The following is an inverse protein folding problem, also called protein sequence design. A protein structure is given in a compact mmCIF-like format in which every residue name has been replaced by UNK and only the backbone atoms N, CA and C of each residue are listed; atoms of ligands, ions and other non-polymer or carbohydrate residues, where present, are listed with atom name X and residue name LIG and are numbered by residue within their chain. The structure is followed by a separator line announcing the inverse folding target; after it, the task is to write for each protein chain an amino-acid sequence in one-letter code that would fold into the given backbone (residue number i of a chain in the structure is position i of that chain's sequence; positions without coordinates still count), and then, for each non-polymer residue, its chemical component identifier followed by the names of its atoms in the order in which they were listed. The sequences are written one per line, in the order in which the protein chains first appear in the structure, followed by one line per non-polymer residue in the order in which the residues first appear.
data_IF_595934574943
#
_entry.id   IF_595934574943
#
_cell.length_a   1.000
_cell.length_b   1.000
_cell.length_c   1.000
_cell.angle_alpha   90.00
_cell.angle_beta   90.00
_cell.angle_gamma   90.00
#
_symmetry.space_group_name_H-M   'P 1'
#
loop_
_entity.id
_entity.type
_entity.pdbx_description
1 polymer ?
#
# COMPACT_ATOMS: atom_id res chain seq x y z
N UNK A 1 -25.69 -32.05 25.49
CA UNK A 1 -25.58 -31.18 24.16
C UNK A 1 -24.15 -30.87 23.56
N UNK A 2 -23.71 -31.45 22.65
CA UNK A 2 -22.40 -31.57 21.96
C UNK A 2 -22.78 -30.41 21.19
N UNK A 3 -21.97 -29.71 21.25
CA UNK A 3 -21.93 -28.68 20.00
C UNK A 3 -21.07 -29.17 18.96
N UNK A 4 -20.76 -29.43 17.79
CA UNK A 4 -20.14 -29.86 16.83
C UNK A 4 -19.69 -28.73 16.01
N UNK A 5 -18.55 -28.46 16.49
CA UNK A 5 -17.63 -27.10 15.43
C UNK A 5 -17.24 -28.01 13.91
N UNK A 6 -17.86 -27.63 12.99
CA UNK A 6 -17.50 -27.74 11.97
C UNK A 6 -16.05 -26.63 11.37
N UNK A 7 -14.95 -27.41 11.64
CA UNK A 7 -14.00 -27.15 10.85
C UNK A 7 -14.44 -26.90 9.64
N UNK A 8 -14.28 -25.90 8.77
CA UNK A 8 -14.39 -25.73 7.11
C UNK A 8 -12.95 -26.07 6.98
N UNK A 9 -12.20 -27.31 6.40
CA UNK A 9 -10.87 -27.26 6.03
C UNK A 9 -10.94 -26.55 4.36
N UNK A 10 -10.95 -25.20 4.41
CA UNK A 10 -10.26 -24.73 2.69
C UNK A 10 -9.80 -25.84 1.89
N UNK A 11 -10.04 -26.28 1.23
CA UNK A 11 -8.85 -27.00 0.39
C UNK A 11 -8.37 -26.55 -0.65
N UNK A 12 -7.26 -25.59 -1.01
CA UNK A 12 -6.53 -24.84 -1.66
C UNK A 12 -6.43 -26.14 -3.06
N UNK A 13 -7.50 -25.74 -3.84
CA UNK A 13 -7.48 -26.91 -5.49
C UNK A 13 -6.25 -26.52 -6.07
N UNK A 14 -5.25 -27.09 -6.22
CA UNK A 14 -3.88 -26.32 -7.28
C UNK A 14 -4.01 -27.04 -8.53
N UNK A 15 -4.63 -26.69 -9.33
CA UNK A 15 -4.88 -26.90 -10.91
C UNK A 15 -3.32 -26.20 -11.70
N UNK A 16 -2.59 -27.17 -12.35
CA UNK A 16 -1.45 -27.16 -13.39
C UNK A 16 -2.00 -26.61 -14.48
N UNK A 17 -1.89 -25.40 -14.77
CA UNK A 17 -2.40 -25.11 -16.36
C UNK A 17 -1.59 -24.00 -16.77
N UNK A 18 -1.33 -24.42 -18.40
CA UNK A 18 -0.61 -24.72 -19.08
C UNK A 18 -0.07 -22.47 -19.79
N UNK A 19 0.81 -22.09 -18.66
CA UNK A 19 1.46 -20.95 -19.08
C UNK A 19 3.33 -21.01 -19.02
N UNK A 20 4.03 -21.22 -20.17
CA UNK A 20 5.41 -21.32 -19.82
C UNK A 20 5.76 -20.54 -20.25
N UNK A 21 6.08 -18.84 -19.27
CA UNK A 21 7.23 -17.88 -19.74
C UNK A 21 8.60 -18.22 -19.26
N UNK A 22 9.22 -18.07 -20.02
CA UNK A 22 10.91 -18.29 -19.75
C UNK A 22 11.22 -19.51 -18.86
N UNK A 23 10.67 -20.50 -19.80
CA UNK A 23 10.74 -22.11 -19.08
C UNK A 23 10.41 -22.33 -17.63
N UNK A 24 9.29 -21.69 -17.06
CA UNK A 24 9.09 -21.92 -15.86
C UNK A 24 7.16 -22.09 -15.97
N UNK A 25 7.42 -23.14 -14.96
CA UNK A 25 5.44 -23.40 -15.03
C UNK A 25 4.88 -23.11 -14.59
N UNK A 26 3.77 -21.95 -14.29
CA UNK A 26 3.02 -21.25 -13.79
C UNK A 26 2.29 -22.29 -12.97
N UNK A 27 1.81 -22.08 -11.59
CA UNK A 27 0.68 -22.74 -10.78
C UNK A 27 0.00 -21.88 -10.16
N UNK A 28 -1.45 -22.70 -10.01
CA UNK A 28 -2.33 -21.47 -9.76
C UNK A 28 -2.64 -22.64 -8.51
N UNK A 29 -3.40 -21.60 -7.64
CA UNK A 29 -4.46 -21.67 -6.10
C UNK A 29 -4.91 -20.47 -6.01
N UNK A 30 -6.41 -20.79 -6.17
CA UNK A 30 -7.73 -20.35 -6.05
C UNK A 30 -7.81 -20.19 -4.39
N UNK A 31 -8.34 -18.61 -4.36
CA UNK A 31 -9.07 -18.56 -3.20
C UNK A 31 -10.45 -17.96 -3.21
N UNK A 32 -11.00 -17.67 -2.19
CA UNK A 32 -12.65 -16.90 -2.38
C UNK A 32 -12.42 -15.62 -3.44
N UNK A 33 -11.71 -14.87 -3.34
CA UNK A 33 -11.60 -13.62 -3.96
C UNK A 33 -10.32 -13.16 -4.59
N UNK A 34 -8.91 -14.26 -4.66
CA UNK A 34 -8.06 -13.88 -5.73
C UNK A 34 -7.44 -15.45 -5.94
N UNK A 35 -6.99 -15.12 -7.38
CA UNK A 35 -6.48 -16.67 -8.22
C UNK A 35 -5.16 -16.26 -8.04
N UNK A 36 -4.06 -17.31 -7.64
CA UNK A 36 -2.78 -16.87 -7.36
C UNK A 36 -1.82 -17.82 -8.17
N UNK A 37 -0.92 -17.35 -9.18
CA UNK A 37 -0.05 -17.77 -10.20
C UNK A 37 1.40 -17.82 -9.45
N UNK A 38 1.75 -18.75 -9.82
CA UNK A 38 3.24 -18.63 -8.65
C UNK A 38 3.90 -19.91 -9.71
N UNK A 39 5.37 -19.49 -9.16
CA UNK A 39 6.50 -19.92 -10.04
C UNK A 39 7.28 -20.91 -9.30
N UNK A 40 6.50 -20.70 -7.84
CA UNK A 40 7.53 -21.84 -6.99
C UNK A 40 6.39 -22.73 -6.78
N UNK A 41 7.31 -24.09 -6.34
CA UNK A 41 6.69 -25.36 -6.09
C UNK A 41 5.29 -25.29 -4.85
N UNK A 42 5.56 -24.42 -4.67
CA UNK A 42 4.28 -23.82 -2.93
C UNK A 42 4.25 -22.54 -2.81
N UNK A 43 3.06 -21.81 -1.93
CA UNK A 43 2.84 -20.84 -1.60
C UNK A 43 3.26 -20.41 -0.32
N UNK A 44 4.43 -19.54 0.24
CA UNK A 44 4.97 -19.26 1.14
C UNK A 44 3.11 -19.26 2.47
N UNK A 45 3.90 -19.67 3.52
CA UNK A 45 2.82 -20.29 4.46
C UNK A 45 2.06 -19.16 4.78
N UNK A 46 1.05 -18.87 5.32
CA UNK A 46 -0.44 -18.00 5.29
C UNK A 46 -0.44 -16.90 4.43
N UNK A 47 0.41 -16.86 3.17
CA UNK A 47 -0.35 -16.04 1.95
C UNK A 47 -1.97 -16.11 1.69
N UNK A 48 -1.98 -17.26 1.66
CA UNK A 48 -3.65 -17.60 0.96
C UNK A 48 -4.46 -16.55 2.30
N UNK A 49 -4.29 -17.40 3.49
CA UNK A 49 -5.04 -16.37 4.52
C UNK A 49 -5.18 -15.00 4.46
N UNK A 50 -3.86 -14.64 4.92
CA UNK A 50 -3.33 -13.10 4.49
C UNK A 50 -4.05 -12.15 3.41
N UNK A 51 -3.76 -12.41 2.28
CA UNK A 51 -4.79 -12.33 1.24
C UNK A 51 -6.29 -12.14 1.21
N UNK A 52 -6.82 -12.96 1.95
CA UNK A 52 -8.40 -12.89 2.16
C UNK A 52 -8.59 -12.36 3.42
N UNK A 53 -7.71 -12.01 4.45
CA UNK A 53 -7.83 -10.75 5.14
C UNK A 53 -7.69 -9.22 4.74
N UNK A 54 -6.38 -9.02 3.83
CA UNK A 54 -6.08 -7.68 3.22
C UNK A 54 -7.39 -7.49 2.33
N UNK A 55 -8.12 -8.67 1.59
CA UNK A 55 -9.57 -8.51 0.75
C UNK A 55 -10.56 -7.84 2.02
N UNK A 56 -10.94 -8.87 3.05
CA UNK A 56 -12.18 -8.36 4.05
C UNK A 56 -11.32 -6.67 4.74
N UNK A 57 -10.41 -6.33 4.74
CA UNK A 57 -10.09 -4.83 5.46
C UNK A 57 -9.86 -3.78 4.16
N UNK A 58 -9.50 -3.92 3.22
CA UNK A 58 -9.99 -3.12 1.42
C UNK A 58 -11.30 -3.41 1.63
N UNK A 59 -11.83 -4.50 1.81
CA UNK A 59 -13.59 -3.81 1.90
C UNK A 59 -14.21 -3.04 2.41
N UNK A 60 -14.08 -3.25 3.94
CA UNK A 60 -14.01 -2.63 4.95
C UNK A 60 -13.71 -1.26 4.79
N UNK A 61 -12.83 -0.44 4.37
CA UNK A 61 -12.29 0.90 4.40
C UNK A 61 -12.34 1.48 2.67
N UNK A 62 -12.15 0.53 1.57
CA UNK A 62 -12.27 1.09 0.47
C UNK A 62 -13.75 0.65 -0.49
N UNK A 63 -14.88 -0.19 0.09
CA UNK A 63 -16.04 -0.44 0.24
C UNK A 63 -16.81 0.78 -0.96
N UNK A 64 -16.50 2.32 0.00
CA UNK A 64 -17.03 3.19 -0.48
C UNK A 64 -16.73 3.64 -1.37
N UNK A 65 -15.35 3.17 -2.52
CA UNK A 65 -14.95 3.61 -3.72
C UNK A 65 -15.04 2.06 -5.30
N UNK A 66 -15.75 1.09 -4.37
CA UNK A 66 -15.94 -0.11 -5.68
C UNK A 66 -17.14 -1.28 -5.09
N UNK A 67 -18.13 -1.27 -5.94
CA UNK A 67 -19.16 -2.31 -5.86
C UNK A 67 -18.04 -3.69 -5.70
N UNK A 68 -17.45 -3.97 -4.83
CA UNK A 68 -17.30 -6.08 -4.61
C UNK A 68 -18.08 -6.49 -5.23
N UNK A 69 -18.36 -6.91 -6.10
CA UNK A 69 -19.10 -7.63 -6.61
C UNK A 69 -19.10 -9.04 -6.50
N UNK A 70 -18.02 -9.12 -5.84
CA UNK A 70 -17.84 -11.07 -6.00
C UNK A 70 -17.46 -11.53 -6.20
N UNK A 71 -17.91 -11.48 -7.95
CA UNK A 71 -17.70 -11.97 -8.76
C UNK A 71 -16.17 -12.53 -9.43
N UNK A 72 -15.50 -11.03 -9.58
CA UNK A 72 -14.25 -11.45 -10.36
C UNK A 72 -12.83 -11.62 -9.37
N UNK A 73 -12.19 -12.66 -9.25
CA UNK A 73 -11.03 -12.34 -8.47
C UNK A 73 -10.12 -11.67 -9.37
N UNK A 74 -9.28 -11.09 -8.69
CA UNK A 74 -8.14 -10.44 -8.44
C UNK A 74 -6.93 -11.01 -8.69
N UNK A 75 -6.11 -10.87 -9.86
CA UNK A 75 -4.94 -11.96 -9.99
C UNK A 75 -3.76 -11.82 -9.31
N UNK A 76 -2.98 -12.65 -9.12
CA UNK A 76 -2.14 -12.00 -8.12
C UNK A 76 -0.92 -13.21 -9.06
N UNK A 77 -0.01 -12.55 -9.27
CA UNK A 77 1.55 -13.20 -9.83
C UNK A 77 2.62 -13.19 -9.19
N UNK A 78 2.78 -14.28 -8.15
CA UNK A 78 4.12 -14.33 -7.40
C UNK A 78 5.39 -14.74 -8.60
N UNK A 79 5.85 -14.05 -8.85
CA UNK A 79 7.38 -14.50 -9.37
C UNK A 79 8.57 -15.34 -8.30
N UNK A 80 8.62 -15.93 -8.47
CA UNK A 80 9.79 -16.94 -7.73
C UNK A 80 11.12 -15.95 -6.68
N UNK A 81 11.54 -14.63 -7.97
CA UNK A 81 12.81 -13.89 -7.55
C UNK A 81 12.34 -12.46 -8.05
N UNK A 82 13.24 -12.10 -7.82
CA UNK A 82 13.27 -10.62 -8.59
C UNK A 82 13.83 -10.39 -9.62
N UNK A 83 14.88 -10.91 -10.68
CA UNK A 83 15.15 -11.06 -11.43
C UNK A 83 14.32 -11.61 -12.35
N UNK A 84 13.08 -12.75 -12.42
CA UNK A 84 12.14 -13.16 -12.67
C UNK A 84 11.30 -12.22 -12.75
N UNK A 85 10.65 -11.50 -12.02
CA UNK A 85 9.93 -10.65 -11.76
C UNK A 85 10.49 -9.60 -12.55
N UNK A 86 11.38 -8.93 -12.69
CA UNK A 86 11.83 -7.47 -13.45
C UNK A 86 11.50 -8.23 -14.90
N UNK A 87 12.12 -9.07 -15.28
CA UNK A 87 11.99 -10.17 -16.75
C UNK A 87 11.17 -10.55 -16.84
N UNK A 88 9.91 -10.37 -16.19
CA UNK A 88 8.52 -11.33 -16.57
C UNK A 88 7.38 -10.15 -17.30
N UNK A 89 6.09 -11.15 -17.55
CA UNK A 89 5.58 -10.37 -18.53
C UNK A 89 4.99 -9.06 -18.64
N UNK A 90 5.49 -8.31 -17.23
CA UNK A 90 4.80 -6.50 -16.76
C UNK A 90 5.85 -5.96 -16.85
N UNK A 91 7.54 -6.74 -17.06
CA UNK A 91 8.23 -5.73 -17.57
C UNK A 91 7.97 -4.54 -16.25
N UNK A 92 8.24 -4.94 -15.06
CA UNK A 92 7.97 -3.54 -13.75
C UNK A 92 9.93 -2.78 -13.54
N UNK A 93 9.53 -2.12 -13.59
CA UNK A 93 11.35 -1.10 -13.17
C UNK A 93 12.01 -2.33 -12.09
N UNK A 94 13.04 -2.11 -11.97
CA UNK A 94 14.08 -3.22 -11.71
C UNK A 94 14.08 -2.81 -9.58
N UNK A 95 13.15 -1.26 -9.63
CA UNK A 95 13.65 -0.65 -8.10
C UNK A 95 12.21 -1.01 -7.62
N UNK A 96 11.26 -1.57 -8.38
CA UNK A 96 9.60 -1.64 -7.58
C UNK A 96 9.58 -3.39 -7.25
N UNK A 97 9.19 -3.48 -6.02
CA UNK A 97 8.58 -4.66 -4.98
C UNK A 97 7.11 -5.08 -5.60
N UNK A 98 6.55 -4.54 -6.31
CA UNK A 98 5.31 -4.94 -6.74
C UNK A 98 4.82 -3.53 -7.96
N UNK A 99 3.42 -4.40 -9.06
CA UNK A 99 3.45 -3.72 -10.00
C UNK A 99 1.46 -4.15 -9.86
N UNK A 100 0.77 -2.91 -10.23
CA UNK A 100 -0.60 -3.02 -9.89
C UNK A 100 -0.60 -2.91 -11.84
N UNK A 101 -1.74 -4.07 -12.55
CA UNK A 101 -2.02 -4.42 -13.62
C UNK A 101 -3.09 -3.95 -14.38
N UNK A 102 -3.51 -3.29 -14.15
CA UNK A 102 -5.22 -2.71 -13.84
C UNK A 102 -5.83 -3.16 -15.18
N UNK A 103 -5.71 -3.54 -16.26
CA UNK A 103 -6.08 -3.90 -17.83
C UNK A 103 -6.65 -5.73 -17.65
N UNK A 104 -5.67 -5.98 -16.74
CA UNK A 104 -5.71 -8.01 -16.04
C UNK A 104 -6.33 -7.68 -14.98
N UNK A 105 -6.92 -6.40 -13.95
CA UNK A 105 -7.61 -6.66 -12.97
C UNK A 105 -5.95 -7.67 -12.04
N UNK A 106 -4.92 -7.30 -12.12
CA UNK A 106 -3.68 -8.45 -11.31
C UNK A 106 -2.50 -7.23 -10.59
N UNK A 107 -2.24 -8.05 -9.68
CA UNK A 107 -0.40 -7.39 -9.27
C UNK A 107 0.22 -8.73 -9.74
N UNK A 108 1.56 -8.09 -9.66
CA UNK A 108 2.78 -8.90 -9.89
C UNK A 108 3.29 -8.23 -8.62
N UNK A 109 4.14 -9.33 -7.65
CA UNK A 109 5.14 -9.15 -7.21
C UNK A 109 6.17 -10.54 -7.45
N UNK A 110 7.71 -9.96 -7.01
CA UNK A 110 8.33 -11.10 -6.42
C UNK A 110 8.19 -11.90 -5.24
N UNK A 111 8.57 -13.30 -5.26
CA UNK A 111 8.81 -13.68 -3.60
C UNK A 111 9.84 -12.90 -2.73
N UNK A 112 9.26 -12.98 -1.61
CA UNK A 112 10.02 -12.14 -0.35
C UNK A 112 10.18 -12.91 0.67
N UNK A 113 11.48 -12.61 1.10
CA UNK A 113 11.89 -13.45 2.62
C UNK A 113 10.85 -13.68 3.97
N UNK A 114 9.67 -12.72 3.87
CA UNK A 114 9.08 -12.36 4.72
C UNK A 114 7.65 -12.88 4.44
N UNK A 115 6.30 -13.41 4.36
CA UNK A 115 5.16 -13.17 4.09
C UNK A 115 4.44 -12.13 4.56
N UNK A 116 4.93 -11.74 5.89
CA UNK A 116 4.43 -10.18 6.24
C UNK A 116 4.76 -9.02 5.19
N UNK A 117 6.07 -9.05 4.76
CA UNK A 117 6.38 -7.99 3.54
C UNK A 117 5.65 -8.13 2.34
N UNK A 118 5.51 -9.77 1.58
CA UNK A 118 4.29 -9.45 0.78
C UNK A 118 3.14 -9.13 0.60
N UNK A 119 2.78 -9.22 1.97
CA UNK A 119 1.50 -8.76 2.45
C UNK A 119 1.02 -7.67 2.20
N UNK A 120 2.32 -6.73 2.99
CA UNK A 120 2.01 -5.25 2.84
C UNK A 120 1.82 -4.61 1.33
N UNK A 121 3.16 -5.28 0.81
CA UNK A 121 3.30 -5.38 -1.03
C UNK A 121 1.76 -5.36 -1.96
N UNK A 122 1.06 -6.47 -1.49
CA UNK A 122 -0.32 -6.77 -2.05
C UNK A 122 -1.31 -5.50 -1.28
N UNK A 123 -1.46 -5.77 0.05
CA UNK A 123 -2.42 -4.29 0.17
C UNK A 123 -2.01 -3.01 -0.03
N UNK A 124 -1.34 -2.87 -0.73
CA UNK A 124 -0.52 -1.24 -1.30
C UNK A 124 -0.72 -1.31 -3.01
N UNK A 125 -0.73 -2.78 -3.53
CA UNK A 125 -0.63 -2.83 -5.52
C UNK A 125 -2.48 -3.34 -5.07
N UNK A 126 -2.80 -3.67 -4.87
CA UNK A 126 -4.27 -3.82 -4.42
C UNK A 126 -5.23 -2.69 -4.25
N UNK A 127 -4.25 -1.85 -3.46
CA UNK A 127 -5.20 -0.27 -3.31
C UNK A 127 -5.49 0.78 -4.51
N UNK A 128 -4.12 0.30 -4.91
CA UNK A 128 -4.17 0.87 -6.54
C UNK A 128 -5.11 0.63 -7.44
N UNK A 129 -5.38 -0.87 -7.92
CA UNK A 129 -6.34 -1.62 -8.38
C UNK A 129 -7.99 -0.79 -8.35
N UNK A 130 -7.83 -0.79 -6.62
CA UNK A 130 -9.56 -0.75 -6.99
C UNK A 130 -9.64 1.08 -7.24
N UNK A 131 -8.83 2.00 -6.47
CA UNK A 131 -9.01 3.46 -6.72
C UNK A 131 -8.46 3.82 -7.52
N UNK A 132 -7.72 3.41 -8.48
CA UNK A 132 -7.12 3.70 -9.92
C UNK A 132 -8.52 3.25 -10.59
N UNK A 133 -9.21 2.20 -10.42
CA UNK A 133 -10.14 2.05 -11.47
C UNK A 133 -11.67 2.79 -11.18
N UNK A 134 -11.68 3.30 -10.03
CA UNK A 134 -12.77 4.15 -9.42
C UNK A 134 -12.82 5.34 -9.89
N UNK A 135 -11.61 6.01 -9.91
CA UNK A 135 -10.85 7.14 -11.09
C UNK A 135 -11.47 7.80 -12.38
N UNK A 136 -10.89 5.89 -13.21
CA UNK A 136 -11.21 5.52 -14.44
C UNK A 136 -12.51 5.31 -15.01
N UNK A 137 -13.85 5.24 -14.11
CA UNK A 137 -15.09 5.13 -13.92
C UNK A 137 -15.23 6.86 -14.68
N UNK A 138 -14.40 7.88 -13.85
CA UNK A 138 -14.59 9.39 -14.48
C UNK A 138 -13.78 9.73 -15.73
N UNK A 139 -13.61 9.10 -16.17
CA UNK A 139 -12.11 9.19 -17.30
C UNK A 139 -10.99 10.35 -16.94
N UNK A 140 -10.46 9.35 -15.77
CA UNK A 140 -9.62 10.15 -14.95
C UNK A 140 -8.45 9.55 -14.37
N UNK A 141 -7.62 9.99 -14.40
CA UNK A 141 -6.65 9.26 -13.40
C UNK A 141 -6.57 10.13 -11.80
N UNK A 142 -6.54 9.53 -10.26
CA UNK A 142 -6.24 9.81 -9.46
C UNK A 142 -5.06 10.41 -9.26
N UNK A 143 -4.62 12.02 -8.21
CA UNK A 143 -3.82 12.63 -8.40
C UNK A 143 -2.66 11.92 -7.33
N UNK A 144 -1.46 11.89 -7.58
CA UNK A 144 -0.81 11.03 -7.18
C UNK A 144 -0.14 11.02 -5.83
N UNK A 145 -0.19 11.87 -5.04
CA UNK A 145 -0.53 12.15 -3.31
C UNK A 145 -1.81 11.31 -2.69
N UNK A 146 -2.64 11.50 -3.53
CA UNK A 146 -3.84 10.68 -2.89
C UNK A 146 -3.62 9.28 -3.33
N UNK A 147 -3.32 8.45 -4.42
CA UNK A 147 -3.50 7.48 -4.56
C UNK A 147 -2.43 6.62 -3.98
N UNK A 148 -1.06 7.68 -3.81
CA UNK A 148 0.09 6.72 -2.90
C UNK A 148 -0.19 6.77 -1.68
N UNK A 149 -0.71 7.83 -0.94
CA UNK A 149 -1.09 8.41 0.22
C UNK A 149 -1.79 6.95 1.07
N UNK A 150 -3.08 6.74 0.24
CA UNK A 150 -4.05 5.87 0.50
C UNK A 150 -3.69 4.51 0.64
N UNK A 151 -2.95 3.92 -0.59
CA UNK A 151 -2.24 2.87 -0.42
C UNK A 151 -1.09 2.48 0.32
N UNK A 152 -0.09 3.39 0.88
CA UNK A 152 0.86 3.40 2.39
C UNK A 152 -0.53 3.39 3.62
N UNK A 153 -1.98 3.92 3.65
CA UNK A 153 -2.85 3.85 4.95
C UNK A 153 -2.53 2.26 4.75
N UNK A 154 -3.23 1.41 4.10
CA UNK A 154 -3.64 0.12 3.90
C UNK A 154 -2.21 -0.81 3.52
N UNK A 155 -1.27 -0.58 3.67
CA UNK A 155 0.10 -1.40 3.76
C UNK A 155 0.17 -1.35 5.46
N UNK A 156 -0.49 -0.49 6.46
CA UNK A 156 -0.34 -0.61 7.69
C UNK A 156 -1.46 -1.83 8.55
N UNK A 157 -0.96 -3.00 9.35
CA UNK A 157 -1.58 -3.82 9.53
C UNK A 157 -2.55 -3.73 10.68
N UNK A 158 -2.11 -2.13 11.17
CA UNK A 158 -3.45 -2.08 12.07
C UNK A 158 -3.94 -0.53 11.88
N UNK A 159 -4.64 -0.37 11.54
CA UNK A 159 -5.46 1.47 11.62
C UNK A 159 -5.59 1.42 12.93
N UNK A 160 -5.75 1.04 13.78
CA UNK A 160 -6.01 1.03 15.40
C UNK A 160 -4.50 1.71 16.09
N UNK A 161 -3.75 1.18 15.75
CA UNK A 161 -2.61 1.02 15.93
C UNK A 161 -1.03 1.63 15.15
N UNK A 162 -1.56 2.75 15.07
CA UNK A 162 -0.88 3.33 13.38
C UNK A 162 0.20 3.63 13.35
N UNK A 163 1.03 4.07 14.78
CA UNK A 163 2.27 3.70 15.18
C UNK A 163 3.53 2.31 15.03
N UNK A 164 2.44 1.88 14.75
CA UNK A 164 3.00 0.70 14.33
C UNK A 164 3.73 0.33 12.59
N UNK A 165 3.16 1.24 11.75
CA UNK A 165 3.70 1.39 10.78
C UNK A 165 4.59 2.39 10.56
N UNK A 166 5.92 1.80 9.51
CA UNK A 166 7.04 3.06 9.67
C UNK A 166 6.75 4.29 8.80
N UNK A 167 5.76 4.44 8.12
CA UNK A 167 5.26 5.79 7.44
C UNK A 167 4.87 6.43 8.47
N UNK A 168 3.84 6.18 9.81
CA UNK A 168 3.53 7.19 10.80
C UNK A 168 4.41 7.74 11.26
N UNK A 169 5.70 6.35 11.89
CA UNK A 169 6.89 6.89 12.37
C UNK A 169 7.96 7.98 11.93
N UNK A 170 8.39 8.04 10.45
CA UNK A 170 8.72 8.46 9.29
C UNK A 170 7.97 9.81 9.41
N UNK A 171 6.55 9.99 9.42
CA UNK A 171 5.95 11.20 9.39
C UNK A 171 6.56 12.26 11.08
N UNK A 172 6.18 11.39 11.74
CA UNK A 172 6.61 11.66 13.18
C UNK A 172 8.00 12.41 13.24
N UNK A 173 8.69 11.21 12.67
CA UNK A 173 10.00 12.01 12.99
C UNK A 173 10.88 12.84 12.05
N UNK A 174 9.88 13.35 10.71
CA UNK A 174 9.88 14.51 9.90
C UNK A 174 10.45 15.79 10.20
N UNK A 175 10.79 16.37 9.96
CA UNK A 175 11.27 17.78 10.75
C UNK A 175 10.40 18.84 9.67
N UNK A 176 9.99 19.79 10.53
CA UNK A 176 8.97 20.84 9.66
C UNK A 176 9.20 21.67 8.95
N UNK A 177 10.97 21.86 8.75
CA UNK A 177 11.08 22.47 7.10
C UNK A 177 11.38 21.60 6.24
N UNK A 178 11.09 20.18 5.96
CA UNK A 178 11.45 19.15 5.54
C UNK A 178 10.04 18.87 4.27
N UNK A 179 8.87 19.44 4.67
CA UNK A 179 7.38 19.85 4.41
C UNK A 179 7.85 20.38 3.13
N UNK A 180 7.32 19.92 1.75
CA UNK A 180 7.07 20.65 0.44
C UNK A 180 5.45 21.94 0.97
N UNK A 181 6.07 23.06 0.67
CA UNK A 181 4.58 23.53 0.68
C UNK A 181 3.51 23.27 0.16
N UNK A 182 2.04 23.17 0.30
CA UNK A 182 1.17 22.30 0.33
C UNK A 182 0.69 22.38 -1.66
N UNK A 183 1.08 23.99 -2.16
CA UNK A 183 0.49 23.84 -3.28
C UNK A 183 1.27 23.89 -4.03
N UNK A 184 2.67 23.28 -3.59
CA UNK A 184 3.70 22.81 -4.66
C UNK A 184 3.73 21.70 -4.52
N UNK A 185 3.28 21.09 -3.84
CA UNK A 185 3.30 19.44 -3.15
C UNK A 185 2.17 18.84 -3.89
N UNK A 186 0.82 19.09 -4.14
CA UNK A 186 -0.59 18.84 -4.73
C UNK A 186 0.29 18.61 -6.45
N UNK A 187 1.17 19.70 -7.22
CA UNK A 187 1.10 19.12 -7.94
C UNK A 187 2.57 18.08 -8.64
N UNK A 188 3.50 17.82 -7.38
CA UNK A 188 4.62 17.03 -8.23
C UNK A 188 4.00 15.61 -8.35
N UNK A 189 4.65 15.23 -9.62
CA UNK A 189 4.22 14.20 -9.97
C UNK A 189 5.53 13.43 -9.84
N UNK A 190 5.63 12.58 -8.66
CA UNK A 190 7.55 12.34 -8.02
C UNK A 190 7.92 11.11 -9.19
N UNK A 191 7.70 10.59 -10.36
CA UNK A 191 8.13 9.71 -11.13
C UNK A 191 8.92 10.64 -11.93
N UNK A 192 8.28 11.90 -12.67
CA UNK A 192 8.75 12.74 -13.46
C UNK A 192 9.65 13.96 -12.81
N UNK A 193 9.62 14.53 -11.51
CA UNK A 193 9.28 15.47 -11.04
C UNK A 193 10.88 15.62 -9.89
N UNK A 194 10.89 14.34 -9.41
CA UNK A 194 11.69 14.29 -8.09
C UNK A 194 12.69 13.17 -8.64
N UNK A 195 12.20 11.87 -9.53
CA UNK A 195 13.15 10.50 -10.02
C UNK A 195 14.31 10.54 -9.85
N UNK A 196 15.53 11.87 -9.66
CA UNK A 196 16.78 11.71 -9.33
C UNK A 196 17.19 11.75 -8.00
N UNK A 197 16.38 12.30 -7.27
CA UNK A 197 16.60 12.80 -5.92
C UNK A 197 15.72 11.74 -5.33
N UNK A 198 16.34 11.10 -4.61
CA UNK A 198 15.54 9.81 -3.31
C UNK A 198 15.20 10.55 -2.40
N UNK A 199 15.90 11.53 -1.84
CA UNK A 199 15.57 12.14 -0.33
C UNK A 199 14.06 12.67 -0.54
N UNK A 200 13.48 13.40 -1.77
CA UNK A 200 13.05 14.78 -2.32
C UNK A 200 11.70 13.14 -2.44
N UNK A 201 12.08 12.35 -3.33
CA UNK A 201 11.35 11.23 -3.70
C UNK A 201 10.50 10.67 -2.19
N UNK A 202 11.31 10.29 -0.86
CA UNK A 202 10.96 9.67 -0.26
C UNK A 202 9.92 10.59 1.04
N UNK A 203 10.78 12.09 1.28
CA UNK A 203 9.81 13.11 1.55
C UNK A 203 8.52 13.24 1.33
N UNK A 204 8.24 13.02 -0.23
CA UNK A 204 7.17 13.15 -1.27
C UNK A 204 6.10 12.30 -0.54
N UNK A 205 6.65 10.99 -0.28
CA UNK A 205 5.88 9.65 -0.05
C UNK A 205 5.51 10.29 1.50
N UNK A 206 5.91 10.44 2.29
CA UNK A 206 5.82 10.99 3.71
C UNK A 206 4.97 11.70 3.84
N UNK A 207 4.90 12.91 3.32
CA UNK A 207 4.14 13.97 3.29
C UNK A 207 2.50 13.57 2.27
N UNK A 208 2.67 12.27 1.70
CA UNK A 208 1.56 11.64 1.16
C UNK A 208 0.77 11.35 1.77
N UNK A 209 1.88 10.15 2.59
CA UNK A 209 0.83 9.39 4.08
C UNK A 209 0.18 10.40 4.88
N UNK A 210 1.04 11.42 5.41
CA UNK A 210 0.61 12.25 6.65
C UNK A 210 -0.49 13.21 6.15
N UNK A 211 -0.82 13.72 4.94
CA UNK A 211 -2.27 14.02 4.74
C UNK A 211 -3.20 13.49 4.43
N UNK A 212 -3.13 12.38 3.77
CA UNK A 212 -3.91 11.28 3.63
C UNK A 212 -4.71 10.65 5.09
N UNK A 213 -3.71 10.32 5.92
CA UNK A 213 -3.89 10.10 7.01
C UNK A 213 -5.14 10.97 7.83
N UNK A 214 -4.37 12.30 7.78
CA UNK A 214 -5.21 13.44 7.92
C UNK A 214 -6.63 13.42 7.43
N UNK A 215 -7.09 13.06 6.59
CA UNK A 215 -8.08 13.29 5.57
C UNK A 215 -8.93 12.22 5.92
N UNK A 216 -8.34 10.91 6.33
CA UNK A 216 -9.06 9.64 6.04
C UNK A 216 -9.47 9.68 8.09
N UNK A 217 -8.81 10.02 8.69
CA UNK A 217 -8.72 9.61 10.16
C UNK A 217 -9.00 10.63 10.83
N UNK A 218 -8.67 11.55 10.56
CA UNK A 218 -9.04 12.88 11.74
C UNK A 218 -10.85 13.42 11.35
N UNK A 219 -11.40 13.08 10.07
CA UNK A 219 -12.60 13.21 9.62
C UNK A 219 -13.23 12.07 9.33
N UNK A 220 -13.90 12.01 8.26
CA UNK A 220 -15.24 10.79 8.19
C UNK A 220 -14.75 10.40 7.13
N UNK A 221 -15.00 9.03 6.74
CA UNK A 221 -14.83 8.18 5.25
C UNK A 221 -15.60 8.88 4.44
N UNK A 222 -16.98 9.16 4.28
CA UNK A 222 -17.96 9.76 3.92
C UNK A 222 -17.53 10.96 2.88
N UNK A 223 -16.36 12.17 4.41
CA UNK A 223 -15.94 13.39 3.52
C UNK A 223 -15.09 13.30 2.63
N UNK A 224 -13.87 11.75 2.67
CA UNK A 224 -12.90 11.98 2.04
C UNK A 224 -13.35 10.92 0.81
N UNK A 225 -14.33 10.47 0.66
CA UNK A 225 -15.29 10.09 -0.62
C UNK A 225 -15.99 11.19 -1.13
N UNK A 226 -16.38 11.85 -0.54
CA UNK A 226 -17.11 13.30 -1.36
C UNK A 226 -15.56 14.17 -1.67
N UNK A 227 -14.94 14.29 -1.15
CA UNK A 227 -13.29 14.63 -1.46
C UNK A 227 -12.72 14.32 -2.86
N UNK A 228 -12.78 12.56 -2.71
CA UNK A 228 -12.37 11.87 -4.40
C UNK A 228 -13.57 12.34 -5.17
N UNK A 229 -14.33 12.26 -5.12
CA UNK A 229 -15.86 12.45 -6.06
C UNK A 229 -15.60 13.49 -6.57
N UNK A 230 -15.16 14.35 -5.90
CA UNK A 230 -15.33 16.16 -6.53
C UNK A 230 -13.80 15.97 -7.77
N UNK A 231 -12.50 15.60 -7.45
CA UNK A 231 -11.94 15.46 -7.99
C UNK A 231 -11.63 14.65 -9.38
N UNK A 232 -12.26 12.94 -9.52
CA UNK A 232 -12.92 12.00 -10.29
C UNK A 232 -13.72 13.06 -10.76
N UNK A 233 -15.16 14.25 -10.52
CA UNK A 233 -15.59 14.61 -11.37
C UNK A 233 -14.89 16.32 -12.03
N UNK A 234 -13.87 16.14 -11.55
CA UNK A 234 -12.28 17.39 -12.45
C UNK A 234 -12.31 18.38 -11.72
N UNK A 235 -12.80 18.48 -10.13
CA UNK A 235 -12.71 19.87 -9.59
C UNK A 235 -11.52 19.97 -9.12
N UNK A 236 -11.05 21.34 -8.72
CA UNK A 236 -9.65 21.46 -8.20
C UNK A 236 -9.65 20.75 -7.38
N UNK A 237 -8.18 20.57 -6.45
CA UNK A 237 -8.05 20.08 -4.90
C UNK A 237 -8.31 21.20 -3.89
N UNK A 238 -8.29 22.58 -4.10
CA UNK A 238 -8.52 23.67 -3.50
C UNK A 238 -10.40 23.55 -3.44
N UNK A 239 -11.03 23.44 -4.52
CA UNK A 239 -12.94 23.24 -4.43
C UNK A 239 -12.96 21.70 -3.80
N UNK A 240 -12.60 20.88 -3.94
CA UNK A 240 -12.50 19.68 -3.54
C UNK A 240 -12.40 19.99 -1.62
N UNK A 241 -11.21 20.29 -1.47
CA UNK A 241 -11.25 20.58 -0.21
C UNK A 241 -12.19 21.39 0.36
N UNK A 242 -12.37 22.71 0.02
CA UNK A 242 -13.57 23.54 0.16
C UNK A 242 -14.94 22.67 0.33
N UNK A 243 -15.35 21.81 -0.59
CA UNK A 243 -16.53 21.42 -0.98
C UNK A 243 -16.88 19.91 0.29
N UNK A 244 -15.56 19.29 0.63
CA UNK A 244 -16.15 18.37 1.24
C UNK A 244 -15.50 18.25 2.77
N UNK A 245 -14.86 19.71 2.57
CA UNK A 245 -14.44 19.39 4.09
C UNK A 245 -14.52 20.92 4.79
N UNK A 246 -14.74 21.96 3.77
CA UNK A 246 -15.31 23.10 3.97
C UNK A 246 -13.66 24.26 4.58
N UNK A 247 -12.19 23.62 3.82
CA UNK A 247 -11.32 24.51 4.17
C UNK A 247 -11.46 25.51 3.03
N UNK A 248 -11.27 26.78 3.91
CA UNK A 248 -11.19 28.39 2.98
C UNK A 248 -10.28 28.31 1.96
N UNK A 249 -9.17 27.88 1.99
CA UNK A 249 -8.02 27.87 0.73
C UNK A 249 -7.08 26.46 1.42
N UNK A 250 -6.22 26.25 0.10
CA UNK A 250 -5.24 25.36 0.67
C UNK A 250 -4.38 25.83 1.69
N UNK A 251 -4.13 26.97 1.98
CA UNK A 251 -3.38 27.70 3.47
C UNK A 251 -3.98 27.27 4.27
N UNK A 252 -5.28 27.58 4.55
CA UNK A 252 -6.09 27.21 5.64
C UNK A 252 -6.32 25.55 5.96
N UNK A 253 -6.23 24.67 4.98
CA UNK A 253 -5.99 23.58 4.94
C UNK A 253 -4.81 22.75 5.41
N UNK A 254 -3.11 23.66 4.64
CA UNK A 254 -2.10 23.12 5.48
C UNK A 254 -1.76 23.97 6.73
N UNK A 255 -2.33 24.81 7.55
CA UNK A 255 -2.17 25.19 8.92
C UNK A 255 -2.95 24.52 9.78
N UNK A 256 -3.77 23.75 9.67
CA UNK A 256 -4.67 22.67 10.33
C UNK A 256 -4.33 21.32 10.20
N UNK A 257 -3.78 20.88 8.84
CA UNK A 257 -2.66 19.81 8.66
C UNK A 257 -1.43 19.96 9.49
N UNK A 258 -0.63 20.78 9.33
CA UNK A 258 0.50 21.32 10.02
C UNK A 258 0.21 21.56 11.73
N UNK A 259 -0.97 21.96 12.45
CA UNK A 259 -1.24 22.39 13.46
C UNK A 259 -1.78 20.84 13.82
N UNK A 260 -2.18 19.48 13.55
CA UNK A 260 -2.29 18.50 13.63
C UNK A 260 -1.51 17.28 13.75
N UNK A 261 -0.12 18.15 13.14
CA UNK A 261 1.08 17.11 12.90
C UNK A 261 1.89 16.98 14.15
N UNK A 262 1.57 18.43 14.95
CA UNK A 262 2.22 19.11 16.24
C UNK A 262 1.90 18.47 17.44
N UNK A 263 0.55 17.69 17.54
CA UNK A 263 0.22 17.55 18.10
C UNK A 263 1.01 16.59 18.72
N UNK A 264 1.37 16.78 20.16
CA UNK A 264 2.10 15.86 20.75
C UNK A 264 1.94 14.74 20.98
N UNK A 265 0.67 14.08 20.82
CA UNK A 265 -0.05 12.89 20.47
C UNK A 265 0.94 11.38 19.77
N UNK A 266 1.26 12.00 18.56
CA UNK A 266 2.21 11.56 17.89
C UNK A 266 3.28 10.83 18.41
N UNK A 267 3.86 11.62 18.67
CA UNK A 267 5.52 11.79 19.67
C UNK A 267 5.03 10.65 21.09
N UNK A 268 4.34 10.45 21.64
CA UNK A 268 3.18 9.58 22.59
C UNK A 268 3.78 8.37 22.20
N UNK A 269 2.68 7.97 20.85
CA UNK A 269 2.25 6.77 20.95
C UNK A 269 3.95 6.16 20.24
N UNK A 270 4.23 6.62 19.21
CA UNK A 270 6.02 6.40 19.01
C UNK A 270 6.96 6.13 20.16
N UNK A 271 6.65 6.93 21.42
CA UNK A 271 7.64 6.67 22.45
C UNK A 271 7.00 5.55 23.11
N UNK A 272 5.61 5.47 23.04
CA UNK A 272 5.39 4.18 24.07
C UNK A 272 5.56 3.29 23.24
N UNK A 273 5.37 2.79 22.30
CA UNK A 273 6.07 1.77 21.21
C UNK A 273 7.20 1.18 21.63
N UNK A 274 7.98 2.14 21.86
CA UNK A 274 9.24 1.97 21.64
C UNK A 274 9.77 1.67 22.90
N UNK A 275 8.98 1.92 24.04
CA UNK A 275 9.79 1.65 25.49
C UNK A 275 8.82 0.14 25.77
N UNK A 276 7.66 -0.35 25.16
CA UNK A 276 7.16 -1.63 24.67
C UNK A 276 8.23 -2.28 24.33
N UNK A 277 9.05 -2.20 22.83
CA UNK A 277 9.63 -3.06 22.53
C UNK A 277 10.57 -3.00 23.54
N UNK A 278 11.36 -2.50 23.59
CA UNK A 278 12.31 -2.23 24.68
C UNK A 278 12.60 -3.16 26.42
N UNK A 279 11.49 -3.04 27.00
CA UNK A 279 10.81 -4.45 28.08
C UNK A 279 10.96 -5.53 27.12
N UNK A 280 10.48 -5.54 26.04
CA UNK A 280 10.29 -7.10 25.44
C UNK A 280 12.06 -7.35 25.39
N UNK A 281 13.09 -6.90 24.83
CA UNK A 281 14.34 -7.33 24.75
C UNK A 281 15.06 -7.60 25.90
N UNK A 282 14.65 -6.88 27.28
CA UNK A 282 15.51 -6.63 28.58
C UNK A 282 14.55 -7.66 29.23
N UNK A 283 13.75 -8.45 28.81
CA UNK A 283 12.73 -9.55 29.74
C UNK A 283 13.18 -10.76 29.08
N UNK A 284 14.03 -11.24 28.28
CA UNK A 284 14.28 -12.58 27.49
C UNK A 284 15.79 -12.29 28.04
N UNK A 285 15.58 -12.99 29.61
CA UNK A 285 16.91 -13.52 30.35
C UNK A 285 17.15 -15.11 29.73
N UNK A 286 18.54 -14.62 29.32
CA UNK A 286 19.37 -15.61 28.54
C UNK A 286 19.33 -16.74 29.54
N UNK A 287 19.22 -17.99 29.31
CA UNK A 287 19.26 -19.29 29.73
C UNK A 287 19.69 -20.14 28.01
N UNK A 288 20.98 -19.89 27.30
CA UNK A 288 21.29 -20.77 27.13
C UNK A 288 22.70 -20.34 26.54
N UNK A 289 24.02 -21.03 26.76
CA UNK A 289 25.13 -21.16 26.77
C UNK A 289 26.33 -20.32 25.19
N UNK A 290 27.58 -20.16 25.49
CA UNK A 290 28.27 -19.43 24.62
C UNK A 290 28.54 -19.61 23.10
N UNK A 291 27.75 -18.77 22.37
CA UNK A 291 28.22 -18.67 20.98
C UNK A 291 26.97 -18.60 19.96
N UNK A 292 26.87 -16.94 19.72
CA UNK A 292 26.31 -16.48 18.52
C UNK A 292 25.24 -15.18 18.46
N UNK A 293 26.61 -14.17 18.40
CA UNK A 293 26.33 -12.83 18.38
C UNK A 293 25.43 -13.08 17.26
N UNK A 294 23.89 -12.22 17.55
CA UNK A 294 22.84 -11.65 16.97
C UNK A 294 23.36 -10.20 16.51
N UNK A 295 24.00 -9.84 15.05
CA UNK A 295 23.94 -8.93 15.17
C UNK A 295 22.51 -7.89 14.31
N UNK A 296 22.51 -6.88 15.10
CA UNK A 296 21.38 -5.72 15.15
C UNK A 296 20.89 -5.55 13.56
N UNK A 297 19.44 -5.55 13.78
CA UNK A 297 18.53 -5.42 12.47
C UNK A 297 18.69 -3.95 11.99
N UNK A 298 20.05 -3.88 11.21
CA UNK A 298 19.73 -2.73 10.31
C UNK A 298 18.89 -2.66 9.26
N UNK A 299 17.93 -2.39 9.83
CA UNK A 299 16.71 -1.79 8.95
C UNK A 299 16.45 -0.88 7.32
N UNK A 300 17.45 -1.72 6.71
CA UNK A 300 17.76 -1.33 5.28
C UNK A 300 16.14 -0.92 4.45
N UNK A 301 15.09 -0.28 5.10
CA UNK A 301 14.51 0.12 3.77
C UNK A 301 14.83 1.80 3.27
N UNK A 302 15.61 0.98 1.70
CA UNK A 302 15.49 2.10 0.88
C UNK A 302 14.17 1.91 0.64
N UNK A 303 13.48 3.58 0.81
CA UNK A 303 12.25 3.60 -0.16
C UNK A 303 12.21 3.57 -1.97
N UNK A 304 11.69 2.57 -2.10
CA UNK A 304 11.58 2.48 -3.45
C UNK A 304 10.70 3.20 -4.08
N UNK A 305 10.62 4.32 -4.80
CA UNK A 305 9.40 4.52 -5.42
C UNK A 305 8.89 3.59 -6.57
N UNK A 306 7.54 3.16 -6.26
CA UNK A 306 6.61 2.40 -6.77
C UNK A 306 5.81 3.29 -7.73
N UNK A 307 6.05 4.01 -8.99
CA UNK A 307 5.18 4.25 -9.97
C UNK A 307 5.82 3.81 -11.87
N UNK A 308 4.75 2.92 -12.20
CA UNK A 308 4.81 2.81 -13.24
C UNK A 308 3.47 3.09 -13.70
N UNK A 309 3.30 4.36 -14.78
CA UNK A 309 1.71 4.36 -15.43
C UNK A 309 2.39 4.11 -16.67
N UNK A 310 1.19 2.43 -17.03
CA UNK A 310 1.67 2.16 -18.66
C UNK A 310 1.45 3.67 -19.76
N UNK A 311 2.50 3.82 -20.55
CA UNK A 311 1.96 5.06 -21.04
C UNK A 311 0.59 4.99 -21.87
N UNK A 312 0.51 6.36 -22.19
CA UNK A 312 -0.70 6.67 -23.13
C UNK A 312 -0.30 6.09 -24.24
N UNK A 313 -0.92 5.36 -25.09
CA UNK A 313 -0.49 5.18 -26.40
C UNK A 313 -0.37 5.91 -27.24
N UNK A 314 1.28 5.88 -27.99
CA UNK A 314 1.14 6.75 -28.70
C UNK A 314 0.20 6.49 -30.16
N UNK A 315 -1.06 7.24 -30.43
CA UNK A 315 -1.69 6.92 -31.57
C UNK A 315 -0.57 7.84 -32.82
N UNK A 316 -0.09 6.70 -33.71
CA UNK A 316 -0.07 6.58 -34.83
C UNK A 316 -0.49 7.03 -35.73
N UNK A 317 -0.34 8.27 -36.07
CA UNK A 317 -1.36 9.10 -37.64
C UNK A 317 -0.69 8.84 -38.65
N UNK A 318 -1.26 7.61 -39.46
CA UNK A 318 -1.50 7.59 -40.67
C UNK A 318 -1.92 8.54 -41.50
#
# INVERSE_FOLDING_TARGET
MAVWMLAVALAAQVSAGPFSEGGWEWRETLTPHFRVLHQSPWLPPGLTIGLEHINFRLRMDLGIFSNFSGRDRANIYLYRDMQSYVHGEFEPPPWSNGVAVYDKNAVAIPAMRETSSMLRVLAHENTHLIFVKYFREGHRDPPSWVNEGLAMLEEADSPEHPETSQWYQNMVAMDAKQWFPMETFFRINPTKDLHDDKELVARFYVQAYSITHFLVRKHSHLQFKSFCDKLRDGQSVQDSLRLAYQYRSVGDFENRWRAWLRDPVHKRRVSTLKDAQRGQDDGVVDEAGPGGGFKGFSSGWEVKPQLVFPGAGQSRRQ
#
